data_IF_559141127408
#
_entry.id   IF_559141127408
#
_cell.length_a   1.000
_cell.length_b   1.000
_cell.length_c   1.000
_cell.angle_alpha   90.00
_cell.angle_beta   90.00
_cell.angle_gamma   90.00
#
_symmetry.space_group_name_H-M   'P 1'
#
loop_
_entity.id
_entity.type
_entity.pdbx_description
1 polymer ?
#
# COMPACT_ATOMS: atom_id res chain seq x y z
N UNK A 1 -15.79 -25.87 -0.88
CA UNK A 1 -16.67 -27.02 -1.82
C UNK A 1 -15.73 -27.60 -2.95
N UNK A 2 -16.33 -29.09 -3.29
CA UNK A 2 -15.53 -29.38 -4.64
C UNK A 2 -16.15 -28.36 -6.05
N UNK A 3 -15.37 -28.31 -6.66
CA UNK A 3 -15.44 -28.04 -8.12
C UNK A 3 -16.76 -28.71 -8.61
N UNK A 4 -17.22 -29.78 -8.77
CA UNK A 4 -18.24 -30.10 -8.99
C UNK A 4 -19.63 -30.24 -8.77
N UNK A 5 -19.61 -29.93 -7.08
CA UNK A 5 -20.70 -29.59 -6.85
C UNK A 5 -20.69 -28.44 -6.76
N UNK A 6 -20.00 -27.66 -6.85
CA UNK A 6 -19.80 -25.85 -7.01
C UNK A 6 -20.67 -25.23 -8.90
N UNK A 7 -20.45 -26.04 -9.27
CA UNK A 7 -20.97 -26.45 -10.54
C UNK A 7 -22.01 -26.74 -10.86
N UNK A 8 -22.67 -28.03 -10.46
CA UNK A 8 -23.84 -28.49 -10.32
C UNK A 8 -25.06 -27.55 -9.75
N UNK A 9 -24.63 -27.07 -8.57
CA UNK A 9 -24.85 -26.21 -7.64
C UNK A 9 -25.00 -24.55 -8.57
N UNK A 10 -24.18 -24.01 -8.52
CA UNK A 10 -24.09 -23.24 -9.87
C UNK A 10 -25.09 -22.89 -11.00
N UNK A 11 -24.92 -24.39 -11.90
CA UNK A 11 -26.09 -24.42 -12.86
C UNK A 11 -27.52 -24.32 -12.49
N UNK A 12 -27.66 -25.09 -11.16
CA UNK A 12 -29.30 -24.76 -11.12
C UNK A 12 -29.38 -23.59 -10.48
N UNK A 13 -28.95 -22.72 -9.88
CA UNK A 13 -29.27 -21.76 -10.00
C UNK A 13 -29.59 -20.54 -11.05
N UNK A 14 -28.69 -20.84 -11.83
CA UNK A 14 -28.88 -19.73 -12.71
C UNK A 14 -30.22 -20.46 -14.07
N UNK A 15 -30.69 -21.47 -13.79
CA UNK A 15 -31.70 -22.45 -14.62
C UNK A 15 -33.32 -21.73 -13.21
N UNK A 16 -32.68 -21.54 -12.05
CA UNK A 16 -33.81 -21.30 -11.38
C UNK A 16 -33.81 -20.07 -11.43
N UNK A 17 -33.46 -18.74 -12.10
CA UNK A 17 -33.13 -17.64 -11.87
C UNK A 17 -33.36 -17.11 -14.07
N UNK A 18 -33.65 -18.15 -14.63
CA UNK A 18 -33.96 -18.19 -15.96
C UNK A 18 -32.84 -17.38 -16.99
N UNK A 19 -31.39 -18.30 -16.69
CA UNK A 19 -29.91 -17.94 -17.55
C UNK A 19 -29.48 -19.23 -17.64
N UNK A 20 -30.51 -19.64 -18.06
CA UNK A 20 -30.27 -21.30 -19.37
C UNK A 20 -29.24 -21.17 -20.44
N UNK A 21 -29.67 -19.65 -20.64
CA UNK A 21 -28.70 -19.32 -22.24
C UNK A 21 -27.17 -19.07 -21.83
N UNK A 22 -26.66 -18.84 -20.40
CA UNK A 22 -26.00 -18.38 -19.91
C UNK A 22 -24.75 -19.30 -19.62
N UNK A 23 -23.49 -19.13 -19.66
CA UNK A 23 -22.39 -20.25 -19.14
C UNK A 23 -21.85 -20.01 -18.05
N UNK A 24 -21.55 -20.62 -17.17
CA UNK A 24 -20.86 -21.51 -16.35
C UNK A 24 -19.37 -21.21 -16.21
N UNK A 25 -18.46 -20.69 -15.85
CA UNK A 25 -16.81 -21.01 -16.17
C UNK A 25 -16.35 -21.06 -15.29
N UNK A 26 -15.17 -22.05 -14.76
CA UNK A 26 -14.08 -21.80 -13.26
C UNK A 26 -12.98 -21.78 -14.00
N UNK A 27 -12.35 -20.54 -13.26
CA UNK A 27 -10.95 -19.63 -13.58
C UNK A 27 -10.13 -19.64 -12.73
N UNK A 28 -8.97 -19.49 -12.19
CA UNK A 28 -7.59 -19.58 -11.33
C UNK A 28 -7.48 -17.92 -10.91
N UNK A 29 -8.71 -17.20 -10.84
CA UNK A 29 -8.22 -16.12 -10.08
C UNK A 29 -8.31 -16.77 -8.39
N UNK A 30 -7.50 -15.06 -8.04
CA UNK A 30 -7.25 -15.71 -6.13
C UNK A 30 -7.36 -14.56 -5.48
N UNK A 31 -8.21 -13.30 -5.89
CA UNK A 31 -8.82 -12.74 -5.11
C UNK A 31 -10.21 -12.28 -5.27
N UNK A 32 -10.88 -12.71 -6.61
CA UNK A 32 -12.11 -12.62 -6.90
C UNK A 32 -12.76 -14.13 -6.52
N UNK A 33 -14.06 -14.44 -6.02
CA UNK A 33 -14.73 -15.24 -5.73
C UNK A 33 -15.53 -15.50 -6.87
N UNK A 34 -16.25 -14.34 -7.76
CA UNK A 34 -17.00 -14.44 -8.60
C UNK A 34 -16.36 -13.67 -9.78
N UNK A 35 -17.42 -13.37 -10.89
CA UNK A 35 -17.69 -12.29 -12.15
C UNK A 35 -18.63 -12.23 -12.88
N UNK A 36 -19.48 -11.75 -13.03
CA UNK A 36 -20.44 -11.82 -14.50
C UNK A 36 -20.09 -10.83 -15.63
N UNK A 37 -20.01 -11.36 -16.38
CA UNK A 37 -19.63 -10.88 -17.99
C UNK A 37 -20.86 -11.17 -19.11
N UNK A 38 -21.96 -10.33 -18.73
CA UNK A 38 -22.57 -9.68 -19.36
C UNK A 38 -22.62 -9.46 -20.59
N UNK A 39 -21.67 -9.26 -21.56
CA UNK A 39 -21.77 -9.09 -22.47
C UNK A 39 -21.48 -10.34 -23.48
N UNK A 40 -20.33 -11.56 -22.34
CA UNK A 40 -20.86 -12.96 -22.84
C UNK A 40 -21.21 -13.81 -22.65
N UNK A 41 -22.60 -13.04 -21.64
CA UNK A 41 -23.35 -14.37 -21.04
C UNK A 41 -22.71 -15.57 -20.67
N UNK A 42 -21.89 -15.13 -19.95
CA UNK A 42 -21.10 -15.89 -18.54
C UNK A 42 -20.96 -15.56 -17.11
N UNK A 43 -21.23 -16.02 -16.52
CA UNK A 43 -20.56 -16.51 -15.22
C UNK A 43 -19.58 -17.44 -14.58
N UNK A 44 -18.46 -16.94 -13.63
CA UNK A 44 -17.25 -17.27 -13.29
C UNK A 44 -17.19 -17.11 -12.08
N UNK A 45 -16.79 -18.68 -11.76
CA UNK A 45 -16.04 -18.84 -10.02
C UNK A 45 -14.79 -19.18 -10.07
N UNK A 46 -14.06 -18.32 -9.12
CA UNK A 46 -12.58 -18.64 -8.94
C UNK A 46 -12.90 -20.02 -8.21
N UNK A 47 -11.77 -20.91 -8.96
CA UNK A 47 -11.54 -22.47 -8.10
C UNK A 47 -10.86 -22.33 -7.51
N UNK A 48 -9.50 -21.93 -7.26
CA UNK A 48 -9.15 -21.27 -5.65
C UNK A 48 -10.12 -20.96 -4.62
N UNK A 49 -10.54 -20.14 -4.96
CA UNK A 49 -11.70 -19.58 -3.64
C UNK A 49 -12.53 -20.53 -3.26
N UNK A 50 -13.49 -21.17 -4.67
CA UNK A 50 -14.87 -22.43 -4.70
C UNK A 50 -13.82 -23.15 -3.32
N UNK A 51 -12.49 -23.87 -3.72
CA UNK A 51 -12.40 -25.02 -2.95
C UNK A 51 -11.66 -24.24 -1.47
N UNK A 52 -11.63 -23.68 -0.91
CA UNK A 52 -11.66 -22.97 0.40
C UNK A 52 -12.87 -22.23 0.81
N UNK A 53 -13.94 -22.30 0.41
CA UNK A 53 -14.84 -21.59 0.95
C UNK A 53 -16.17 -22.61 1.07
N UNK A 54 -16.93 -22.19 2.05
CA UNK A 54 -17.66 -23.03 2.37
C UNK A 54 -19.27 -23.10 1.74
N UNK A 55 -19.96 -24.11 1.07
CA UNK A 55 -21.11 -24.24 0.05
C UNK A 55 -21.96 -22.74 0.09
N UNK A 56 -22.16 -22.31 1.54
CA UNK A 56 -23.53 -20.89 1.24
C UNK A 56 -22.59 -19.91 0.80
N UNK A 57 -20.99 -19.73 1.42
CA UNK A 57 -20.45 -19.13 0.64
C UNK A 57 -20.20 -18.73 -0.69
N UNK A 58 -20.12 -20.19 -1.32
CA UNK A 58 -19.90 -20.42 -2.68
C UNK A 58 -21.64 -20.17 -3.44
N UNK A 59 -22.97 -20.26 -3.11
CA UNK A 59 -24.12 -19.55 -3.18
C UNK A 59 -24.21 -18.94 -3.30
N UNK A 60 -23.86 -17.77 -1.98
CA UNK A 60 -23.94 -16.64 -2.30
C UNK A 60 -22.97 -16.13 -3.08
N UNK A 61 -22.06 -16.28 -3.04
CA UNK A 61 -21.26 -15.63 -4.55
C UNK A 61 -21.88 -16.50 -5.91
N UNK A 62 -22.35 -17.18 -6.13
CA UNK A 62 -23.25 -17.67 -7.45
C UNK A 62 -24.18 -16.38 -7.37
N UNK A 63 -25.28 -16.65 -6.36
CA UNK A 63 -26.38 -15.71 -6.32
C UNK A 63 -26.38 -13.53 -6.72
N UNK A 64 -25.09 -13.36 -6.03
CA UNK A 64 -24.42 -12.58 -6.35
C UNK A 64 -24.07 -12.05 -7.81
N UNK A 65 -23.15 -12.69 -8.50
CA UNK A 65 -23.05 -13.08 -10.03
C UNK A 65 -24.70 -13.20 -10.92
N UNK A 66 -25.14 -13.65 -10.45
CA UNK A 66 -26.58 -14.09 -11.15
C UNK A 66 -27.93 -12.64 -11.14
N UNK A 67 -27.78 -11.74 -9.50
CA UNK A 67 -27.75 -10.77 -9.24
C UNK A 67 -27.41 -9.55 -10.33
N UNK A 68 -25.98 -9.53 -10.67
CA UNK A 68 -25.58 -8.76 -11.39
C UNK A 68 -26.09 -8.95 -12.87
N UNK A 69 -26.04 -10.32 -13.57
CA UNK A 69 -26.60 -10.55 -14.69
C UNK A 69 -28.09 -10.18 -15.12
N UNK A 70 -29.10 -10.26 -13.61
CA UNK A 70 -30.58 -9.61 -13.86
C UNK A 70 -30.95 -8.09 -13.87
N UNK A 71 -29.71 -7.16 -13.19
CA UNK A 71 -29.91 -5.95 -13.08
C UNK A 71 -29.34 -5.56 -14.37
N UNK A 72 -28.17 -5.89 -15.21
CA UNK A 72 -27.25 -5.49 -16.36
C UNK A 72 -25.96 -4.46 -15.42
N UNK A 73 -25.35 -4.39 -16.39
CA UNK A 73 -23.94 -3.64 -16.06
C UNK A 73 -23.89 -2.53 -15.46
N UNK A 74 -24.72 -1.55 -15.57
CA UNK A 74 -24.68 -0.14 -15.31
C UNK A 74 -25.25 -0.56 -14.19
N UNK A 75 -25.84 -1.17 -13.06
CA UNK A 75 -26.28 -1.18 -11.83
C UNK A 75 -25.50 -0.81 -10.58
N UNK A 76 -24.04 -1.42 -11.29
CA UNK A 76 -22.95 -1.97 -10.58
C UNK A 76 -23.62 -2.89 -8.82
N UNK A 77 -23.01 -2.40 -7.77
CA UNK A 77 -23.78 -2.70 -6.17
C UNK A 77 -24.63 -1.53 -5.70
N UNK A 78 -25.43 -1.01 -6.84
CA UNK A 78 -26.27 0.50 -6.29
C UNK A 78 -27.79 -0.38 -5.24
N UNK A 79 -28.53 0.16 -5.48
CA UNK A 79 -29.70 0.18 -4.78
C UNK A 79 -30.60 -1.02 -5.57
N UNK A 80 -30.94 -0.41 -6.86
CA UNK A 80 -31.26 -1.95 -7.96
C UNK A 80 -30.50 -2.92 -7.48
N UNK A 81 -29.34 -3.54 -7.72
CA UNK A 81 -28.55 -5.17 -7.49
C UNK A 81 -28.80 -5.40 -5.71
N UNK A 82 -28.72 -3.96 -4.81
CA UNK A 82 -29.08 -4.64 -3.57
C UNK A 82 -30.44 -5.78 -3.72
N UNK A 83 -31.22 -4.49 -4.07
CA UNK A 83 -32.58 -5.37 -3.98
C UNK A 83 -32.69 -6.62 -4.74
N UNK A 84 -32.53 -7.09 -5.78
CA UNK A 84 -32.28 -7.83 -6.69
C UNK A 84 -31.72 -8.92 -5.99
N UNK A 85 -30.05 -8.61 -5.18
CA UNK A 85 -29.58 -9.62 -4.71
C UNK A 85 -30.46 -10.24 -3.05
N UNK A 86 -31.06 -9.40 -2.20
CA UNK A 86 -31.80 -10.32 -1.26
C UNK A 86 -32.72 -10.52 -1.91
N UNK A 87 -34.04 -10.09 -2.83
CA UNK A 87 -34.45 -11.35 -3.50
C UNK A 87 -34.47 -12.54 -3.84
N UNK A 88 -33.19 -12.63 -4.19
CA UNK A 88 -32.43 -14.43 -4.90
C UNK A 88 -31.88 -14.59 -3.94
N UNK A 89 -31.82 -14.31 -2.34
CA UNK A 89 -31.38 -14.64 -1.57
C UNK A 89 -29.92 -14.43 -1.08
N UNK A 90 -29.55 -13.53 -2.03
CA UNK A 90 -27.87 -12.99 -2.07
C UNK A 90 -27.67 -12.20 -0.29
N UNK A 91 -26.41 -12.27 -0.51
CA UNK A 91 -26.38 -11.01 0.85
C UNK A 91 -25.87 -9.75 0.18
N UNK A 92 -26.72 -8.65 0.18
CA UNK A 92 -26.35 -7.34 -0.40
C UNK A 92 -25.50 -6.92 -0.30
N UNK A 93 -24.38 -7.33 -0.37
CA UNK A 93 -22.92 -6.31 0.51
C UNK A 93 -22.31 -7.00 -1.41
N UNK A 94 -21.13 -5.68 -1.02
CA UNK A 94 -20.18 -6.29 -2.16
C UNK A 94 -18.82 -7.05 -2.24
N UNK A 95 -18.78 -7.28 -0.99
CA UNK A 95 -17.40 -7.73 -1.06
C UNK A 95 -17.52 -9.21 0.22
N UNK A 96 -17.04 -10.34 -0.10
CA UNK A 96 -17.40 -11.24 0.94
C UNK A 96 -16.29 -10.41 2.58
N UNK A 97 -17.18 -11.38 3.62
CA UNK A 97 -16.68 -11.07 4.84
C UNK A 97 -15.04 -10.92 4.83
N UNK A 98 -14.61 -9.82 5.77
CA UNK A 98 -12.97 -9.60 6.34
C UNK A 98 -12.01 -10.68 6.28
N UNK A 99 -12.73 -11.94 6.77
CA UNK A 99 -12.15 -13.13 7.47
C UNK A 99 -12.44 -14.35 6.51
N UNK A 100 -13.40 -14.04 5.12
CA UNK A 100 -13.54 -15.40 4.63
C UNK A 100 -12.08 -16.02 4.15
N UNK A 101 -11.97 -17.57 4.12
CA UNK A 101 -10.61 -17.56 3.74
C UNK A 101 -10.45 -16.91 2.17
N UNK A 102 -9.14 -16.98 2.07
CA UNK A 102 -8.48 -16.37 0.95
C UNK A 102 -7.03 -17.24 0.48
N UNK A 103 -6.90 -17.33 -1.21
CA UNK A 103 -5.75 -17.83 -1.56
C UNK A 103 -4.41 -16.99 -1.00
N UNK A 104 -3.22 -18.02 -0.05
CA UNK A 104 -2.51 -16.89 0.35
C UNK A 104 -1.22 -16.72 -0.79
N UNK A 105 -0.62 -15.70 -0.80
CA UNK A 105 0.63 -15.20 -1.48
C UNK A 105 1.54 -16.01 -1.53
N UNK A 106 2.08 -16.50 -2.70
CA UNK A 106 3.59 -16.91 -2.54
C UNK A 106 4.39 -15.60 -1.98
N UNK A 107 4.11 -14.98 -1.91
CA UNK A 107 5.75 -13.77 -1.60
C UNK A 107 5.20 -13.21 -0.32
N UNK A 108 5.90 -13.62 0.89
CA UNK A 108 5.56 -13.04 2.27
C UNK A 108 6.60 -12.46 2.49
N UNK A 109 6.14 -10.79 2.98
CA UNK A 109 6.78 -9.85 3.21
C UNK A 109 6.73 -9.48 4.96
N UNK A 110 7.54 -10.11 5.28
CA UNK A 110 7.91 -9.81 7.08
C UNK A 110 8.52 -8.67 7.66
N UNK A 111 8.38 -7.44 8.34
CA UNK A 111 8.49 -6.04 8.58
C UNK A 111 9.19 -6.75 9.97
N UNK A 112 10.19 -5.69 10.55
CA UNK A 112 11.36 -5.91 12.05
C UNK A 112 10.36 -6.05 13.08
N UNK A 113 9.43 -5.38 13.11
CA UNK A 113 8.42 -6.02 13.96
C UNK A 113 7.57 -6.99 14.09
N UNK A 114 7.63 -7.87 13.10
CA UNK A 114 7.24 -9.18 12.93
C UNK A 114 5.96 -9.03 11.76
N UNK A 115 5.21 -8.11 12.21
CA UNK A 115 3.64 -7.94 11.17
C UNK A 115 4.41 -8.43 9.80
N UNK A 116 3.05 -9.31 8.91
CA UNK A 116 3.27 -10.03 7.38
C UNK A 116 2.31 -9.44 6.87
N UNK A 117 2.40 -9.17 5.84
CA UNK A 117 1.97 -9.45 4.15
C UNK A 117 2.15 -10.16 3.46
N UNK A 118 1.24 -10.96 2.43
CA UNK A 118 0.97 -11.69 1.25
C UNK A 118 1.22 -11.06 0.15
N UNK A 119 1.63 -11.42 -1.01
CA UNK A 119 1.73 -10.84 -2.13
C UNK A 119 1.50 -12.20 -3.16
N UNK A 120 0.54 -12.40 -4.51
CA UNK A 120 0.95 -13.57 -5.49
C UNK A 120 1.94 -13.02 -5.99
N UNK A 121 2.58 -11.98 -6.75
CA UNK A 121 3.56 -11.55 -7.83
C UNK A 121 4.79 -11.21 -6.87
N UNK A 122 5.67 -11.26 -7.73
CA UNK A 122 7.10 -10.21 -7.04
C UNK A 122 6.78 -8.99 -6.68
N UNK A 123 7.03 -8.44 -5.44
CA UNK A 123 7.11 -6.92 -5.30
C UNK A 123 8.14 -6.51 -6.02
N UNK A 124 7.57 -5.27 -6.88
CA UNK A 124 7.95 -4.77 -7.55
C UNK A 124 8.99 -3.30 -7.18
N UNK A 125 8.03 -2.96 -6.20
CA UNK A 125 8.73 -1.47 -5.28
C UNK A 125 9.01 -1.78 -3.88
N UNK A 126 9.82 -1.15 -3.35
CA UNK A 126 9.94 -1.08 -1.48
C UNK A 126 8.75 -0.53 -1.08
N UNK A 127 7.94 -1.01 -0.10
CA UNK A 127 7.16 -1.14 0.87
C UNK A 127 7.43 -1.22 2.23
N UNK A 128 6.58 -0.30 3.14
CA UNK A 128 6.97 -0.69 4.28
C UNK A 128 5.82 -0.70 5.09
N UNK A 129 5.30 -1.58 6.40
CA UNK A 129 4.37 -1.92 7.06
C UNK A 129 3.53 -0.73 7.52
N UNK A 130 2.37 -0.67 7.22
CA UNK A 130 1.00 0.28 7.71
C UNK A 130 0.91 0.27 9.29
N UNK A 131 1.03 -0.84 9.66
CA UNK A 131 0.74 -1.08 11.20
C UNK A 131 2.05 -0.46 12.41
N UNK A 132 3.00 -0.20 11.58
CA UNK A 132 4.27 0.33 12.60
C UNK A 132 4.35 2.09 12.44
N UNK A 133 3.85 1.97 11.02
CA UNK A 133 3.52 3.44 10.43
C UNK A 133 2.39 3.80 9.29
N UNK A 134 1.74 5.09 9.66
CA UNK A 134 0.70 5.40 8.79
C UNK A 134 1.42 5.80 7.66
N UNK A 135 2.68 6.22 7.59
CA UNK A 135 2.97 7.12 6.74
C UNK A 135 4.42 5.89 6.45
N UNK A 136 5.17 6.15 5.12
CA UNK A 136 6.56 5.44 4.93
C UNK A 136 7.43 5.30 5.77
N UNK A 137 7.79 4.25 6.18
CA UNK A 137 9.11 4.47 7.20
C UNK A 137 10.15 3.29 7.04
N UNK A 138 11.33 3.78 6.50
CA UNK A 138 12.34 2.94 6.70
C UNK A 138 12.71 2.04 7.75
N UNK A 139 12.74 1.96 8.52
CA UNK A 139 13.04 1.20 9.80
C UNK A 139 11.64 -0.64 9.75
N UNK A 140 10.85 0.17 8.49
CA UNK A 140 9.27 -0.76 8.53
C UNK A 140 9.23 -1.24 7.43
N UNK A 141 10.68 -1.46 6.59
CA UNK A 141 10.57 -1.91 5.59
C UNK A 141 10.58 -3.83 5.69
N UNK A 142 9.87 -4.04 4.42
CA UNK A 142 9.16 -5.47 4.04
C UNK A 142 10.69 -5.96 3.53
N UNK A 143 11.15 -7.70 4.04
CA UNK A 143 11.65 -8.56 3.89
C UNK A 143 10.99 -9.91 3.48
N UNK A 144 11.36 -10.13 2.40
CA UNK A 144 10.60 -10.83 1.41
C UNK A 144 10.94 -12.27 1.25
N UNK A 145 10.11 -13.01 1.71
CA UNK A 145 10.34 -14.83 0.93
C UNK A 145 9.56 -15.22 -0.36
N UNK A 146 9.78 -16.46 -0.89
CA UNK A 146 8.99 -16.96 -2.18
C UNK A 146 8.75 -18.04 -1.36
N UNK A 147 7.67 -18.93 -1.20
CA UNK A 147 7.72 -19.94 -0.82
C UNK A 147 8.65 -20.27 0.45
N UNK A 148 8.32 -19.38 1.35
CA UNK A 148 9.15 -19.61 2.72
C UNK A 148 10.87 -19.22 2.45
N UNK A 149 11.43 -19.42 0.95
CA UNK A 149 12.44 -19.31 0.67
C UNK A 149 13.28 -18.06 0.65
N UNK A 150 14.02 -16.85 0.95
CA UNK A 150 14.38 -16.00 0.49
C UNK A 150 15.09 -15.54 -0.44
N UNK A 151 14.01 -14.70 -0.63
CA UNK A 151 14.14 -14.49 -2.64
C UNK A 151 14.29 -13.66 -3.18
N UNK A 152 15.56 -13.74 -4.08
CA UNK A 152 16.85 -12.00 -4.58
C UNK A 152 15.55 -11.24 -5.21
N UNK A 153 15.66 -10.18 -4.93
CA UNK A 153 14.88 -8.92 -5.11
C UNK A 153 15.56 -8.22 -6.44
N UNK A 154 14.73 -7.47 -7.27
CA UNK A 154 15.54 -7.04 -8.81
C UNK A 154 15.96 -5.73 -8.11
N UNK A 155 17.29 -6.29 -8.96
CA UNK A 155 18.42 -4.32 -9.50
C UNK A 155 17.75 -3.88 -9.46
N UNK A 156 16.88 -3.40 -9.80
CA UNK A 156 15.66 -1.84 -9.66
C UNK A 156 15.00 -1.58 -8.08
N UNK A 157 14.41 -3.26 -7.64
CA UNK A 157 13.92 -3.01 -6.15
C UNK A 157 15.53 -2.84 -5.23
N UNK A 158 16.77 -3.36 -5.42
CA UNK A 158 17.72 -3.55 -4.53
C UNK A 158 18.32 -1.96 -4.42
N UNK A 159 18.36 -1.35 -5.78
CA UNK A 159 18.32 0.32 -5.91
C UNK A 159 17.69 1.32 -4.99
N UNK A 160 16.07 1.43 -5.36
CA UNK A 160 15.17 1.64 -4.33
C UNK A 160 15.18 1.92 -2.80
N UNK A 161 15.50 0.57 -2.63
CA UNK A 161 15.84 -0.12 -1.39
C UNK A 161 16.99 0.62 -0.51
N UNK A 162 18.51 0.76 -1.68
CA UNK A 162 19.38 1.53 -1.21
C UNK A 162 19.51 2.66 -1.10
N UNK A 163 18.44 3.40 -2.29
CA UNK A 163 18.25 4.92 -1.80
C UNK A 163 17.52 5.11 -0.34
N UNK A 164 16.50 4.83 -0.19
CA UNK A 164 15.27 4.53 0.65
C UNK A 164 16.24 4.86 1.99
N UNK A 165 17.20 3.76 2.11
CA UNK A 165 18.02 3.61 3.38
C UNK A 165 18.71 4.61 3.55
N UNK A 166 19.40 5.01 2.60
CA UNK A 166 20.36 6.31 2.82
C UNK A 166 19.79 7.62 2.89
N UNK A 167 18.40 7.86 2.44
CA UNK A 167 17.59 8.91 2.85
C UNK A 167 17.37 8.95 4.29
N UNK A 168 17.00 7.76 4.41
CA UNK A 168 16.48 7.36 6.05
C UNK A 168 17.70 7.95 7.11
N UNK A 169 18.70 7.65 6.91
CA UNK A 169 20.09 7.19 7.40
C UNK A 169 20.56 8.97 7.74
N UNK A 170 20.01 9.76 6.51
CA UNK A 170 20.36 10.80 5.79
C UNK A 170 19.29 11.88 7.26
N UNK A 171 18.28 11.55 7.12
CA UNK A 171 16.94 11.61 7.91
C UNK A 171 17.68 13.03 9.07
N UNK A 172 17.99 14.16 8.76
CA UNK A 172 18.42 15.03 10.13
C UNK A 172 16.91 15.96 10.23
N UNK A 173 17.28 16.53 11.44
CA UNK A 173 15.84 16.95 12.03
C UNK A 173 14.95 18.08 11.48
N UNK A 174 14.83 18.13 10.13
CA UNK A 174 14.27 19.23 9.53
C UNK A 174 12.85 19.54 9.64
N UNK A 175 11.62 18.39 9.98
CA UNK A 175 10.52 18.87 10.89
C UNK A 175 10.84 19.87 12.18
N UNK A 176 11.47 19.70 12.62
CA UNK A 176 11.77 20.83 13.61
C UNK A 176 12.38 22.37 13.43
N UNK A 177 12.58 22.10 12.37
CA UNK A 177 13.52 23.31 11.47
C UNK A 177 12.32 24.51 11.36
N UNK A 178 12.31 25.61 11.58
CA UNK A 178 11.50 27.00 11.45
C UNK A 178 12.61 27.65 10.08
N UNK A 179 11.99 28.87 9.81
CA UNK A 179 12.17 29.82 8.82
C UNK A 179 12.92 30.71 10.30
N UNK A 180 14.45 31.02 9.38
CA UNK A 180 15.18 31.49 10.54
C UNK A 180 16.33 30.52 11.11
N UNK A 181 16.10 29.24 11.34
CA UNK A 181 17.39 28.68 11.50
C UNK A 181 18.03 28.23 10.87
N UNK A 182 19.42 28.01 11.55
CA UNK A 182 21.05 27.70 10.87
C UNK A 182 21.01 26.01 10.76
N UNK A 183 20.98 25.48 10.10
CA UNK A 183 20.71 24.60 9.24
C UNK A 183 22.02 24.00 8.98
N UNK A 184 22.32 22.74 8.65
CA UNK A 184 23.77 21.93 8.25
C UNK A 184 22.74 21.28 7.12
N UNK A 185 23.82 21.20 5.88
CA UNK A 185 23.13 20.23 4.30
C UNK A 185 23.73 18.84 4.68
N UNK A 186 23.02 18.03 4.57
CA UNK A 186 23.22 16.35 4.72
C UNK A 186 23.60 16.24 3.69
N UNK A 187 23.04 16.48 2.37
CA UNK A 187 22.66 15.97 1.07
C UNK A 187 24.43 15.58 0.35
N UNK A 188 24.85 14.60 -0.23
CA UNK A 188 25.90 14.29 -0.97
C UNK A 188 26.42 15.34 -1.64
N UNK A 189 27.69 15.09 -1.93
CA UNK A 189 27.66 16.53 -3.09
C UNK A 189 28.57 17.73 -2.88
N UNK A 190 28.81 18.55 -3.75
CA UNK A 190 29.25 19.81 -3.82
C UNK A 190 28.97 20.32 -2.27
N UNK A 191 27.88 20.42 -1.80
CA UNK A 191 27.39 21.02 -0.73
C UNK A 191 27.28 20.38 0.62
N UNK A 192 27.73 19.34 0.64
CA UNK A 192 27.51 18.45 1.68
C UNK A 192 28.31 19.05 2.49
N UNK A 193 27.86 19.30 3.88
CA UNK A 193 28.30 20.02 5.04
C UNK A 193 28.11 22.14 5.20
N UNK A 194 27.50 22.20 4.01
CA UNK A 194 27.32 23.54 3.64
C UNK A 194 26.53 23.69 4.85
N UNK A 195 26.20 25.38 5.88
CA UNK A 195 25.63 25.52 6.73
C UNK A 195 25.42 26.92 6.06
N UNK A 196 23.62 27.23 6.72
CA UNK A 196 23.40 28.41 6.41
C UNK A 196 21.76 28.80 6.76
N UNK A 197 20.85 29.62 6.87
CA UNK A 197 20.14 29.84 7.64
C UNK A 197 18.61 29.76 6.34
N UNK A 198 17.60 28.79 7.04
CA UNK A 198 16.40 28.70 6.20
C UNK A 198 15.84 30.20 6.18
N UNK A 199 15.27 30.53 4.78
CA UNK A 199 15.25 31.84 4.30
C UNK A 199 13.70 31.39 4.26
N UNK A 200 13.27 30.27 3.98
CA UNK A 200 11.72 29.72 3.17
C UNK A 200 11.30 28.22 3.16
N UNK A 201 10.08 27.81 3.73
CA UNK A 201 9.92 26.60 3.80
C UNK A 201 8.93 26.46 2.62
N UNK A 202 9.11 25.08 1.76
CA UNK A 202 8.52 24.98 0.97
C UNK A 202 7.44 23.46 1.35
N UNK A 203 6.79 22.76 0.76
CA UNK A 203 5.81 21.72 1.07
C UNK A 203 6.78 20.30 0.97
N UNK A 204 8.08 20.78 0.97
CA UNK A 204 9.02 18.83 0.94
C UNK A 204 10.31 19.79 0.87
N UNK A 205 10.56 21.23 0.93
CA UNK A 205 11.89 21.43 1.09
C UNK A 205 12.50 22.73 1.62
N UNK A 206 13.40 22.90 1.60
CA UNK A 206 13.99 24.41 2.57
C UNK A 206 14.61 25.15 1.45
N UNK A 207 14.78 26.35 1.45
CA UNK A 207 15.70 27.37 0.81
C UNK A 207 16.89 27.95 2.16
N UNK A 208 17.89 27.94 1.81
CA UNK A 208 19.09 27.76 2.84
C UNK A 208 20.11 28.71 2.02
N UNK A 209 20.27 29.99 2.81
CA UNK A 209 20.97 30.99 2.17
C UNK A 209 22.49 30.80 2.99
N UNK A 210 23.36 30.87 2.72
CA UNK A 210 24.24 30.97 3.20
C UNK A 210 25.80 31.40 2.42
N UNK A 211 26.92 32.45 2.62
CA UNK A 211 27.85 32.81 1.94
C UNK A 211 28.04 33.22 0.57
N UNK A 212 26.64 33.82 0.07
CA UNK A 212 26.57 34.43 -0.96
C UNK A 212 25.62 33.84 -1.81
N UNK A 213 25.43 32.49 -1.32
CA UNK A 213 24.35 31.16 -2.04
C UNK A 213 23.23 30.97 -1.36
N UNK A 214 22.12 30.60 -2.29
CA UNK A 214 21.01 30.09 -2.18
C UNK A 214 20.69 28.88 -2.51
N UNK A 215 20.48 27.69 -1.40
CA UNK A 215 20.34 26.51 -2.01
C UNK A 215 19.23 26.20 -1.54
N UNK A 216 18.46 24.99 -2.38
CA UNK A 216 17.03 24.29 -2.54
C UNK A 216 17.38 22.98 -1.83
N UNK A 217 16.75 22.49 -0.44
CA UNK A 217 17.34 21.49 0.20
C UNK A 217 15.87 20.72 0.44
N UNK A 218 15.96 19.47 0.50
CA UNK A 218 14.65 18.76 0.93
C UNK A 218 14.61 18.69 2.53
N UNK A 219 13.68 18.54 2.82
CA UNK A 219 13.53 18.14 4.67
C UNK A 219 14.27 17.59 5.30
N UNK A 220 14.21 15.91 4.85
CA UNK A 220 14.96 15.29 5.22
C UNK A 220 16.45 15.27 4.95
N UNK A 221 17.41 16.50 4.29
CA UNK A 221 18.63 16.48 3.72
C UNK A 221 18.95 17.65 4.84
N UNK A 222 18.74 18.16 5.64
CA UNK A 222 19.26 19.59 6.65
C UNK A 222 18.88 18.57 8.22
N UNK A 223 19.88 19.15 8.94
CA UNK A 223 20.10 18.67 10.65
C UNK A 223 20.39 20.32 10.86
N UNK A 224 19.72 20.57 12.26
CA UNK A 224 19.87 21.94 12.83
C UNK A 224 21.45 21.88 13.40
N UNK A 225 22.10 23.12 12.76
CA UNK A 225 23.22 23.24 13.12
C UNK A 225 22.97 24.24 14.46
N UNK A 226 23.74 23.99 16.03
CA UNK A 226 23.61 24.50 17.41
C UNK A 226 24.58 25.71 16.81
N UNK A 227 24.46 26.62 17.03
CA UNK A 227 25.16 28.55 17.47
C UNK A 227 26.40 27.61 18.56
N UNK A 228 27.63 28.23 18.83
CA UNK A 228 28.12 28.49 19.44
C UNK A 228 27.37 29.72 20.22
N UNK A 229 26.87 29.24 21.75
CA UNK A 229 26.35 30.25 22.59
C UNK A 229 27.47 31.48 22.34
N UNK A 230 26.78 32.57 22.03
CA UNK A 230 27.69 34.21 22.36
C UNK A 230 28.03 34.54 23.46
N UNK A 231 27.67 33.71 24.83
CA UNK A 231 28.29 34.37 25.91
C UNK A 231 29.77 34.06 26.32
N UNK A 232 30.54 33.55 25.17
CA UNK A 232 31.90 33.40 25.12
C UNK A 232 32.24 34.21 24.70
N UNK A 233 31.78 34.93 23.78
CA UNK A 233 33.02 36.23 23.43
C UNK A 233 32.89 37.72 24.49
N UNK A 234 32.32 37.48 25.08
CA UNK A 234 32.54 39.04 25.93
C UNK A 234 33.45 38.74 27.06
N UNK A 235 33.98 37.44 27.33
CA UNK A 235 35.07 36.99 28.11
C UNK A 235 36.56 36.87 27.50
N UNK A 236 36.41 37.68 26.56
CA UNK A 236 37.89 37.03 25.72
C UNK A 236 38.47 38.74 25.24
N UNK A 237 37.71 39.93 25.05
CA UNK A 237 38.04 40.89 25.35
C UNK A 237 37.72 42.01 26.21
N UNK A 238 38.83 41.81 27.57
CA UNK A 238 38.22 42.38 28.89
C UNK A 238 38.77 44.04 28.02
N UNK A 239 38.51 44.88 29.31
CA UNK A 239 38.42 46.61 29.54
C UNK A 239 36.61 46.73 29.67
N UNK A 240 36.11 47.56 30.93
CA UNK A 240 37.02 48.00 31.99
C UNK A 240 35.83 47.74 33.08
N UNK A 241 36.49 47.60 34.33
CA UNK A 241 36.57 48.64 35.37
C UNK A 241 35.90 49.93 35.26
N UNK A 242 35.08 50.05 36.75
CA UNK A 242 34.17 51.44 36.94
C UNK A 242 32.74 50.76 37.46
#
# INVERSE_FOLDING_TARGET
MDIGEARRMGRALMDEHGLEDWRLVVDRAKKRAGVCRAAERTIGLSGPLTALHSPEQVRDTVLHEIAHALVGPRHGHGPRWQAMASSIGAAPERCLPQDAPSVPGAWVGTCPAGHTIDRHRRPSQVTSCRECSRSFSAQAIFTWTHHGVAAPMTPAYRRQLATLRATADRGGSGDLVSIGDRVRVLTPGRYQGFVGVVVKRGRTRFHVRGSGSLLTVPFDHVEAAQVPRVQEIWRSRGWLEG
#
